data_IF_120158831748
#
_entry.id   IF_120158831748
#
_cell.length_a   1.000
_cell.length_b   1.000
_cell.length_c   1.000
_cell.angle_alpha   90.00
_cell.angle_beta   90.00
_cell.angle_gamma   90.00
#
_symmetry.space_group_name_H-M   'P 1'
#
loop_
_entity.id
_entity.type
_entity.pdbx_description
1 polymer ?
2 non-polymer ?
3 water ?
#
# COMPACT_ATOMS: atom_id res chain seq x y z
N UNK A 1 8.98 4.50 -9.70
CA UNK A 1 7.78 4.89 -8.98
C UNK A 1 6.90 3.67 -8.74
N UNK A 2 6.01 3.79 -7.75
CA UNK A 2 5.00 2.77 -7.55
C UNK A 2 4.10 2.70 -8.79
N UNK A 3 3.59 1.50 -9.10
CA UNK A 3 2.70 1.42 -10.26
C UNK A 3 1.38 2.20 -10.03
N UNK A 4 0.59 2.41 -11.09
CA UNK A 4 -0.60 3.28 -11.01
C UNK A 4 -1.60 2.80 -9.97
N UNK A 5 -2.06 3.77 -9.19
CA UNK A 5 -3.07 3.49 -8.15
C UNK A 5 -2.49 3.14 -6.81
N UNK A 6 -1.22 2.74 -6.71
CA UNK A 6 -0.63 2.30 -5.46
C UNK A 6 -0.12 3.44 -4.60
N UNK A 7 -0.43 3.38 -3.30
CA UNK A 7 0.01 4.37 -2.33
C UNK A 7 0.69 3.61 -1.21
N UNK A 8 1.83 4.12 -0.79
CA UNK A 8 2.54 3.63 0.38
C UNK A 8 1.99 4.33 1.62
N UNK A 9 1.68 3.53 2.62
CA UNK A 9 1.09 4.02 3.86
C UNK A 9 1.89 3.49 4.99
N UNK A 10 1.75 4.12 6.12
CA UNK A 10 2.17 3.47 7.34
C UNK A 10 1.10 3.57 8.39
N UNK A 11 0.89 2.44 9.07
CA UNK A 11 0.15 2.46 10.29
C UNK A 11 1.17 2.77 11.34
N UNK A 12 1.26 4.06 11.68
CA UNK A 12 2.16 4.55 12.72
C UNK A 12 1.81 3.95 14.06
N UNK A 13 0.43 3.80 14.37
CA UNK A 13 -0.34 1.81 15.42
C UNK A 13 0.82 0.87 15.58
N UNK A 14 1.01 -0.04 14.55
CA UNK A 14 2.08 -1.03 14.54
C UNK A 14 3.44 -0.58 13.99
N UNK A 15 3.47 0.56 13.31
CA UNK A 15 4.65 1.00 12.59
C UNK A 15 4.92 0.19 11.32
N UNK A 16 3.95 -0.61 10.88
CA UNK A 16 4.08 -1.44 9.66
C UNK A 16 3.73 -0.66 8.42
N UNK A 17 4.60 -0.69 7.42
CA UNK A 17 4.30 -0.10 6.14
C UNK A 17 3.38 -1.08 5.44
N UNK A 18 2.46 -0.52 4.66
CA UNK A 18 1.71 -1.33 3.71
C UNK A 18 1.35 -0.52 2.51
N UNK A 19 0.79 -1.19 1.50
CA UNK A 19 0.47 -0.55 0.29
C UNK A 19 -1.00 -0.79 0.01
N UNK A 20 -1.62 0.26 -0.55
CA UNK A 20 -3.00 0.23 -0.91
C UNK A 20 -3.19 0.70 -2.35
N UNK A 21 -4.08 0.02 -3.07
CA UNK A 21 -4.35 0.40 -4.45
C UNK A 21 -5.76 1.00 -4.60
N UNK A 22 -5.78 2.25 -4.99
CA UNK A 22 -7.02 2.99 -5.20
C UNK A 22 -7.92 2.51 -6.32
N UNK A 23 -7.33 1.88 -7.34
CA UNK A 23 -8.11 1.36 -8.44
C UNK A 23 -8.91 0.11 -8.03
N UNK A 24 -8.24 -0.83 -7.36
CA UNK A 24 -8.78 -2.14 -7.10
C UNK A 24 -9.23 -2.35 -5.65
N UNK A 25 -8.85 -1.43 -4.78
CA UNK A 25 -9.05 -1.59 -3.32
C UNK A 25 -8.17 -2.66 -2.70
N UNK A 26 -7.22 -3.21 -3.49
CA UNK A 26 -6.31 -4.16 -2.95
C UNK A 26 -5.36 -3.56 -1.93
N UNK A 27 -4.99 -4.38 -0.96
CA UNK A 27 -3.93 -3.99 -0.04
C UNK A 27 -2.95 -5.13 0.05
N UNK A 28 -1.71 -4.79 0.35
CA UNK A 28 -0.67 -5.83 0.51
C UNK A 28 0.47 -5.27 1.37
N UNK A 29 1.18 -6.17 2.06
CA UNK A 29 2.31 -5.79 2.92
C UNK A 29 3.55 -5.48 2.09
N UNK A 30 3.77 -6.30 1.07
CA UNK A 30 4.93 -6.12 0.21
C UNK A 30 4.78 -5.03 -0.86
N UNK A 31 5.88 -4.35 -1.18
CA UNK A 31 5.84 -3.32 -2.19
C UNK A 31 5.52 -3.97 -3.53
N UNK A 32 4.58 -3.38 -4.30
CA UNK A 32 4.31 -3.90 -5.65
C UNK A 32 5.51 -3.68 -6.59
N UNK A 33 5.71 -4.61 -7.52
CA UNK A 33 6.84 -4.52 -8.48
C UNK A 33 6.63 -3.45 -9.56
X LIG B 1 -2.26 5.63 12.38
X LIG B 1 -3.10 6.83 12.39
X LIG B 1 -1.54 5.61 13.68
X LIG B 1 -2.84 4.29 12.08
X LIG B 1 -1.24 5.76 11.31
X LIG C 1 8.10 4.42 -2.62
X LIG C 1 6.74 4.80 -2.23
X LIG C 1 9.08 4.99 -1.68
X LIG C 1 8.15 2.94 -2.59
X LIG C 1 8.37 4.88 -3.99
#
# INVERSE_FOLDING_TARGET
KLPPGWEKRMSRXSGRVYYFNHITNASQWERPSG
SO4 S O1 O2 O3 O4
SO4 S O1 O2 O3 O4
#
